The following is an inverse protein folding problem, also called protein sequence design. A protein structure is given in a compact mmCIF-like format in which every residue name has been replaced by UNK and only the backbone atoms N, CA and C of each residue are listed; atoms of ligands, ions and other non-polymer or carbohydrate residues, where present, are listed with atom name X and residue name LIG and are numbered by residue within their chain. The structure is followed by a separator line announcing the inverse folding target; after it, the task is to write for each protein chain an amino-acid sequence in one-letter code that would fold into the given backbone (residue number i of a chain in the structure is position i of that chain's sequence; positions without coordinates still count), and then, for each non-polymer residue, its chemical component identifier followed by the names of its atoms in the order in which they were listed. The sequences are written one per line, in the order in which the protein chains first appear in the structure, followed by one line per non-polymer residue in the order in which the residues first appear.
data_IF_203280090467
#
_entry.id   IF_203280090467
#
_cell.length_a   1.000
_cell.length_b   1.000
_cell.length_c   1.000
_cell.angle_alpha   90.00
_cell.angle_beta   90.00
_cell.angle_gamma   90.00
#
_symmetry.space_group_name_H-M   'P 1'
#
loop_
_entity.id
_entity.type
_entity.pdbx_description
1 polymer ?
#
# COMPACT_ATOMS: atom_id res chain seq x y z
N UNK A 1 15.35 24.78 14.80
CA UNK A 1 14.90 23.59 14.86
C UNK A 1 13.88 22.85 13.75
N UNK A 2 13.36 23.99 13.12
CA UNK A 2 12.49 23.77 11.34
C UNK A 2 13.30 22.80 10.73
N UNK A 3 14.44 23.70 10.06
CA UNK A 3 15.00 22.86 9.25
C UNK A 3 16.00 21.30 9.13
N UNK A 4 15.94 20.84 10.63
CA UNK A 4 16.10 19.07 10.95
C UNK A 4 15.13 19.01 10.98
N UNK A 5 13.59 19.04 11.44
CA UNK A 5 12.04 18.53 11.23
C UNK A 5 11.81 18.15 9.99
N UNK A 6 12.42 19.05 9.11
CA UNK A 6 11.63 18.86 6.94
C UNK A 6 12.91 17.77 6.69
N UNK A 7 14.03 17.71 7.52
CA UNK A 7 14.85 16.66 6.89
C UNK A 7 14.36 15.33 7.16
N UNK A 8 14.29 15.34 8.56
CA UNK A 8 13.73 14.06 9.14
C UNK A 8 12.55 13.39 8.47
N UNK A 9 11.41 14.44 8.28
CA UNK A 9 10.01 14.19 7.71
C UNK A 9 10.54 13.64 5.87
N UNK A 10 11.18 14.19 5.58
CA UNK A 10 12.10 13.80 4.06
C UNK A 10 12.48 12.46 3.90
N UNK A 11 13.05 12.27 4.79
CA UNK A 11 14.50 10.74 4.81
C UNK A 11 13.05 9.80 5.19
N UNK A 12 12.68 10.00 6.47
CA UNK A 12 11.14 8.89 6.25
C UNK A 12 10.14 9.02 5.39
N UNK A 13 9.88 9.64 4.49
CA UNK A 13 9.07 9.40 3.34
C UNK A 13 9.52 8.95 2.45
N UNK A 14 10.69 9.08 1.91
CA UNK A 14 11.60 8.76 1.10
C UNK A 14 11.77 7.15 1.43
N UNK A 15 12.23 7.15 2.52
CA UNK A 15 12.43 5.27 2.80
C UNK A 15 11.39 4.79 2.67
N UNK A 16 10.01 5.50 3.47
CA UNK A 16 9.23 4.29 3.26
C UNK A 16 8.36 4.06 2.22
N UNK A 17 8.32 5.29 1.46
CA UNK A 17 7.31 5.09 -0.19
C UNK A 17 8.38 4.14 -0.42
N UNK A 18 9.50 4.34 -1.15
CA UNK A 18 10.79 2.95 -1.39
C UNK A 18 10.21 1.64 -0.36
N UNK A 19 10.54 1.78 0.53
CA UNK A 19 9.78 0.16 1.14
C UNK A 19 8.30 -0.36 0.53
N UNK A 20 7.66 0.48 0.56
CA UNK A 20 6.55 0.04 0.81
C UNK A 20 5.87 -0.56 -1.01
N UNK A 21 6.66 -0.52 -2.07
CA UNK A 21 7.17 -1.04 -3.33
C UNK A 21 6.62 -2.55 -2.64
N UNK A 22 7.46 -2.74 -2.35
CA UNK A 22 7.32 -4.47 -2.40
C UNK A 22 6.52 -4.75 -1.86
N UNK A 23 6.00 -5.20 -0.20
CA UNK A 23 4.87 -5.27 0.76
C UNK A 23 3.84 -5.10 -0.45
N UNK A 24 3.30 -4.40 -0.87
CA UNK A 24 1.89 -3.66 -1.71
C UNK A 24 1.94 -5.05 -3.09
N UNK A 25 3.25 -5.37 -3.43
CA UNK A 25 3.45 -6.38 -4.25
C UNK A 25 3.05 -7.92 -3.91
N UNK A 26 3.97 -8.08 -2.68
CA UNK A 26 3.85 -9.13 -2.26
C UNK A 26 2.06 -9.66 -1.35
N UNK A 27 1.75 -8.81 -0.50
CA UNK A 27 0.87 -9.16 0.15
C UNK A 27 -0.49 -9.27 -0.90
N UNK A 28 -0.62 -8.50 -1.93
CA UNK A 28 -1.38 -9.10 -2.86
C UNK A 28 -1.02 -10.08 -3.92
N UNK A 29 0.35 -10.76 -4.30
CA UNK A 29 0.66 -11.89 -4.69
C UNK A 29 0.11 -12.89 -3.82
N UNK A 30 0.78 -12.68 -2.55
CA UNK A 30 0.28 -13.96 -1.47
C UNK A 30 -1.29 -15.12 -1.75
N UNK A 31 -2.16 -13.81 -2.26
CA UNK A 31 -3.65 -14.32 -2.15
C UNK A 31 -3.56 -14.82 -3.53
N UNK A 32 -3.16 -14.22 -4.61
CA UNK A 32 -3.18 -14.60 -5.93
C UNK A 32 -2.39 -16.50 -5.94
N UNK A 33 -1.26 -16.29 -5.12
CA UNK A 33 0.02 -17.62 -5.55
C UNK A 33 -1.46 -18.44 -4.38
N UNK A 34 -2.34 -18.23 -3.56
CA UNK A 34 -2.88 -19.08 -2.57
C UNK A 34 -4.30 -19.49 -3.48
N UNK A 35 -4.80 -18.72 -3.96
CA UNK A 35 -5.73 -19.30 -5.19
C UNK A 35 -5.23 -19.99 -6.43
N UNK A 36 -4.01 -19.79 -6.98
CA UNK A 36 -3.09 -20.83 -7.92
C UNK A 36 -2.97 -21.86 -7.07
N UNK A 37 -2.95 -22.23 -6.11
CA UNK A 37 -1.97 -23.68 -5.42
C UNK A 37 -3.60 -24.40 -5.22
N UNK A 38 -4.57 -23.92 -4.67
CA UNK A 38 -6.36 -24.02 -4.72
C UNK A 38 -6.58 -24.57 -5.98
N UNK A 39 -6.50 -24.03 -7.13
CA UNK A 39 -6.72 -24.38 -8.20
C UNK A 39 -5.70 -25.68 -8.79
N UNK A 40 -4.53 -25.52 -8.43
CA UNK A 40 -3.45 -26.93 -8.63
C UNK A 40 -4.16 -28.02 -7.61
N UNK A 41 -4.61 -27.78 -6.66
CA UNK A 41 -4.95 -28.90 -5.52
C UNK A 41 -5.98 -29.77 -5.84
N UNK A 42 -7.32 -28.77 -6.42
CA UNK A 42 -8.54 -29.15 -6.72
C UNK A 42 -8.47 -29.66 -8.26
N UNK A 43 -8.18 -29.31 -9.10
CA UNK A 43 -7.77 -29.69 -10.47
C UNK A 43 -6.99 -31.08 -10.59
N UNK A 44 -5.71 -30.98 -9.91
CA UNK A 44 -4.64 -32.21 -10.63
C UNK A 44 -3.57 -31.65 -11.60
N UNK A 45 -4.31 -30.04 -12.32
CA UNK A 45 -3.45 -29.79 -13.40
C UNK A 45 -2.06 -28.92 -12.93
N UNK A 46 -1.05 -29.20 -13.25
CA UNK A 46 0.53 -29.00 -12.89
C UNK A 46 0.24 -27.64 -14.08
N UNK A 47 -0.14 -27.38 -14.63
CA UNK A 47 -0.28 -26.05 -15.49
C UNK A 47 -0.67 -24.92 -13.84
N UNK A 48 -1.23 -24.98 -13.38
CA UNK A 48 -1.42 -24.18 -12.24
C UNK A 48 -0.41 -24.29 -11.29
N UNK A 49 0.20 -25.53 -10.70
CA UNK A 49 1.36 -25.15 -10.18
C UNK A 49 2.40 -24.93 -10.71
N UNK A 50 3.14 -24.94 -12.07
CA UNK A 50 4.14 -24.50 -12.34
C UNK A 50 3.63 -22.79 -12.62
N UNK A 51 2.21 -22.14 -13.11
CA UNK A 51 2.56 -19.94 -12.57
C UNK A 51 2.38 -20.53 -11.33
N UNK A 52 2.03 -21.06 -10.28
CA UNK A 52 2.40 -20.63 -9.19
C UNK A 52 3.77 -20.39 -8.57
N UNK A 53 4.33 -21.22 -8.64
CA UNK A 53 6.11 -21.54 -8.69
C UNK A 53 6.30 -20.25 -9.68
N UNK A 54 6.06 -20.16 -10.87
CA UNK A 54 6.70 -18.53 -11.36
C UNK A 54 6.30 -17.28 -10.56
N UNK A 55 5.16 -17.08 -9.82
CA UNK A 55 4.59 -15.94 -9.24
C UNK A 55 5.38 -16.23 -7.84
N UNK A 56 6.22 -17.50 -7.02
CA UNK A 56 6.69 -17.70 -6.14
C UNK A 56 7.95 -16.99 -6.09
N UNK A 57 8.42 -17.25 -7.35
CA UNK A 57 10.07 -16.50 -7.48
C UNK A 57 9.67 -14.93 -7.45
N UNK A 58 8.76 -14.65 -8.32
CA UNK A 58 9.00 -12.82 -8.04
C UNK A 58 8.32 -12.74 -6.92
N UNK A 59 7.46 -13.24 -6.10
CA UNK A 59 7.17 -12.71 -4.91
C UNK A 59 8.51 -13.31 -3.46
N UNK A 60 9.36 -14.28 -3.88
CA UNK A 60 10.59 -14.28 -3.23
C UNK A 60 11.42 -12.90 -3.46
N UNK A 61 11.58 -12.50 -5.19
CA UNK A 61 12.48 -11.41 -4.85
C UNK A 61 12.35 -10.12 -4.33
N UNK A 62 10.71 -10.18 -4.48
CA UNK A 62 10.53 -8.84 -3.42
C UNK A 62 10.38 -9.21 -2.54
N UNK A 63 10.18 -10.23 -1.26
CA UNK A 63 9.91 -10.14 -0.32
C UNK A 63 11.74 -10.03 0.00
N UNK A 64 13.01 -10.64 -0.41
CA UNK A 64 14.05 -10.20 -0.18
C UNK A 64 14.17 -9.02 -0.16
N UNK A 65 14.01 -8.02 -1.14
CA UNK A 65 14.53 -6.59 -1.20
C UNK A 65 13.12 -5.79 -0.12
N UNK A 66 12.03 -6.27 0.17
CA UNK A 66 11.29 -5.80 1.26
C UNK A 66 11.92 -5.95 2.75
N UNK A 67 12.85 -7.00 2.69
CA UNK A 67 13.42 -7.56 4.04
C UNK A 67 14.84 -6.44 3.99
N UNK A 68 15.59 -6.23 3.00
CA UNK A 68 16.14 -5.52 3.28
C UNK A 68 16.26 -4.09 3.02
N UNK A 69 15.21 -3.76 2.93
CA UNK A 69 14.93 -2.15 2.89
C UNK A 69 13.60 -1.94 3.97
N UNK A 70 13.01 -2.40 5.00
CA UNK A 70 12.32 -2.74 6.17
C UNK A 70 13.72 -2.68 7.49
N UNK A 71 14.61 -3.48 7.34
CA UNK A 71 15.17 -3.23 8.24
C UNK A 71 15.66 -1.84 8.87
N UNK A 72 16.65 -0.97 8.19
CA UNK A 72 16.96 0.22 7.98
C UNK A 72 15.51 1.56 8.54
N UNK A 73 14.14 1.00 8.05
CA UNK A 73 13.64 1.74 8.33
C UNK A 73 13.54 1.73 9.74
N UNK A 74 12.87 0.45 10.50
CA UNK A 74 12.99 0.48 12.07
C UNK A 74 13.80 0.78 12.56
N UNK A 75 15.63 0.63 12.17
CA UNK A 75 16.12 1.49 12.76
C UNK A 75 16.12 2.71 12.94
N UNK A 76 15.17 4.04 11.95
CA UNK A 76 15.14 5.33 12.32
C UNK A 76 13.61 5.68 13.60
N UNK A 77 12.93 5.14 13.57
CA UNK A 77 12.76 4.95 14.88
C UNK A 77 13.22 5.13 16.23
N UNK A 78 14.23 4.40 16.20
CA UNK A 78 15.48 4.73 17.45
C UNK A 78 16.23 5.95 16.77
N UNK A 79 16.78 6.23 15.52
CA UNK A 79 17.86 6.90 15.08
C UNK A 79 17.54 8.57 14.78
N UNK A 80 16.38 8.36 14.14
CA UNK A 80 15.73 9.97 13.60
C UNK A 80 14.31 10.55 14.12
N UNK A 81 13.42 9.75 15.08
CA UNK A 81 12.80 9.66 15.47
C UNK A 81 12.53 9.25 17.64
N UNK A 82 13.77 8.97 18.13
CA UNK A 82 13.89 8.98 19.02
C UNK A 82 12.97 9.54 20.11
N UNK A 83 12.45 10.40 20.55
CA UNK A 83 11.27 11.30 21.28
C UNK A 83 10.14 10.67 20.80
N UNK A 84 9.84 10.67 19.55
CA UNK A 84 8.46 9.50 19.56
C UNK A 84 8.46 8.15 19.96
N UNK A 85 9.84 7.49 19.64
CA UNK A 85 9.42 6.32 20.21
C UNK A 85 9.88 5.87 21.50
N UNK A 86 10.59 7.38 22.42
CA UNK A 86 10.67 7.55 23.91
C UNK A 86 8.91 7.20 24.46
N UNK A 87 8.24 8.58 24.03
CA UNK A 87 6.73 8.56 24.26
C UNK A 87 6.12 7.89 23.70
N UNK A 88 6.11 6.89 22.62
CA UNK A 88 4.73 6.09 22.48
C UNK A 88 5.02 4.50 22.21
N UNK A 89 6.34 4.16 22.41
CA UNK A 89 6.99 2.78 23.18
C UNK A 89 6.61 2.02 23.29
N UNK A 90 5.35 2.16 24.65
CA UNK A 90 4.54 1.48 25.24
C UNK A 90 3.03 1.12 24.90
N UNK A 91 3.11 1.54 23.33
CA UNK A 91 1.92 1.33 22.59
C UNK A 91 2.53 0.68 21.49
N UNK A 92 3.32 1.66 20.25
CA UNK A 92 4.06 1.14 18.98
C UNK A 92 4.65 -0.15 19.49
N UNK A 93 5.44 -0.04 20.36
CA UNK A 93 6.66 -1.48 20.50
C UNK A 93 5.45 -2.54 20.46
N UNK A 94 4.20 -2.58 21.11
CA UNK A 94 3.65 -4.01 21.04
C UNK A 94 3.26 -4.59 19.63
N UNK A 95 2.65 -3.53 18.80
CA UNK A 95 2.36 -3.59 17.51
C UNK A 95 4.04 -4.33 16.84
N UNK A 96 4.96 -3.52 16.15
CA UNK A 96 5.96 -3.68 15.93
C UNK A 96 6.39 -5.12 16.63
N UNK A 97 6.36 -5.53 17.70
CA UNK A 97 6.74 -6.44 17.96
C UNK A 97 5.98 -7.88 17.86
N UNK A 98 4.62 -7.49 17.67
CA UNK A 98 3.70 -8.31 17.05
C UNK A 98 4.16 -8.81 15.63
N UNK A 99 4.50 -7.89 14.77
CA UNK A 99 4.73 -7.94 13.64
C UNK A 99 6.30 -8.38 13.34
N UNK A 100 7.23 -8.22 13.81
CA UNK A 100 8.35 -8.90 13.95
C UNK A 100 8.52 -10.53 14.03
N UNK A 101 8.46 -10.46 15.18
CA UNK A 101 8.32 -12.04 15.97
C UNK A 101 7.19 -12.86 15.69
N UNK A 102 5.99 -12.03 15.48
CA UNK A 102 5.02 -13.57 14.87
C UNK A 102 4.57 -13.35 13.26
N UNK A 103 4.83 -12.15 12.49
CA UNK A 103 4.06 -12.32 11.28
C UNK A 103 5.27 -12.33 10.54
N UNK A 104 6.43 -11.81 10.56
CA UNK A 104 7.41 -12.07 10.06
C UNK A 104 8.35 -13.17 9.45
N UNK A 105 8.59 -14.06 11.37
CA UNK A 105 9.22 -14.82 11.25
C UNK A 105 8.20 -16.44 10.67
N UNK A 106 6.21 -16.20 10.36
CA UNK A 106 5.97 -17.08 9.88
C UNK A 106 5.90 -17.10 8.27
N UNK A 107 5.89 -15.84 8.27
CA UNK A 107 5.52 -15.38 6.70
C UNK A 107 7.53 -15.99 6.12
N UNK A 108 8.49 -15.66 6.75
CA UNK A 108 9.89 -16.16 6.46
C UNK A 108 9.58 -17.37 6.80
N UNK A 109 9.86 -18.51 7.44
CA UNK A 109 10.16 -19.59 7.70
C UNK A 109 9.01 -20.49 6.68
N UNK A 110 8.05 -20.20 6.71
CA UNK A 110 6.80 -20.91 5.79
C UNK A 110 7.36 -20.31 3.82
N UNK A 111 7.60 -18.70 3.52
CA UNK A 111 8.07 -18.73 2.37
C UNK A 111 9.60 -19.85 1.98
N UNK A 112 10.08 -20.11 2.90
CA UNK A 112 11.29 -20.99 2.32
C UNK A 112 10.79 -22.42 2.29
N UNK A 113 10.08 -22.80 2.89
CA UNK A 113 9.23 -24.36 2.46
C UNK A 113 8.45 -23.81 1.46
N UNK A 114 7.97 -22.96 0.97
CA UNK A 114 7.03 -22.99 -0.18
C UNK A 114 7.89 -22.66 -1.20
N UNK A 115 9.11 -21.85 -1.50
CA UNK A 115 9.81 -21.70 -2.61
C UNK A 115 10.84 -23.39 -2.75
N UNK A 116 11.34 -23.97 -1.77
CA UNK A 116 11.89 -25.37 -1.96
C UNK A 116 11.19 -26.93 -1.34
N UNK A 117 10.26 -26.47 -0.91
CA UNK A 117 9.59 -28.06 0.18
C UNK A 117 8.89 -28.85 -0.58
N UNK A 118 8.67 -28.00 -1.30
CA UNK A 118 7.17 -28.90 -2.39
C UNK A 118 7.34 -30.56 -2.65
N UNK A 119 8.33 -31.41 -3.33
CA UNK A 119 9.00 -32.65 -2.97
C UNK A 119 8.82 -33.43 -2.04
N UNK A 120 9.20 -32.52 -0.82
CA UNK A 120 8.92 -32.90 1.17
C UNK A 120 7.82 -33.09 1.04
N UNK A 121 7.05 -31.83 1.27
CA UNK A 121 5.60 -31.45 1.89
C UNK A 121 4.61 -32.30 1.00
N UNK A 122 4.77 -32.67 -0.37
CA UNK A 122 3.61 -33.73 -0.85
C UNK A 122 2.31 -31.90 -1.14
N UNK A 123 1.34 -32.40 -2.18
CA UNK A 123 0.09 -31.24 -2.69
C UNK A 123 -0.19 -30.71 -1.16
N UNK A 124 -0.58 -31.53 -0.42
CA UNK A 124 -1.59 -30.82 0.63
C UNK A 124 -0.34 -29.47 1.85
N UNK A 125 0.28 -30.31 2.05
CA UNK A 125 1.60 -29.41 2.94
C UNK A 125 2.39 -28.10 1.78
N UNK A 126 2.49 -28.46 0.56
CA UNK A 126 2.68 -27.01 -0.47
C UNK A 126 1.78 -26.13 -0.22
N UNK A 127 0.49 -26.58 0.03
CA UNK A 127 -0.91 -25.33 -0.35
C UNK A 127 -0.68 -24.77 1.33
N UNK A 128 -0.48 -25.79 2.29
CA UNK A 128 -0.12 -25.09 3.39
C UNK A 128 0.72 -23.75 3.66
N UNK A 129 1.90 -24.13 2.88
CA UNK A 129 2.79 -23.75 3.18
C UNK A 129 2.39 -22.50 2.08
N UNK A 130 2.05 -22.08 1.33
CA UNK A 130 1.30 -20.79 0.68
C UNK A 130 0.41 -20.10 1.24
N UNK A 131 -0.25 -20.57 2.37
CA UNK A 131 -1.05 -20.27 3.28
C UNK A 131 -1.10 -19.92 4.35
N UNK A 132 -0.17 -20.06 4.50
CA UNK A 132 1.04 -19.90 5.97
C UNK A 132 1.64 -18.13 5.52
N UNK A 133 2.40 -18.39 4.40
CA UNK A 133 2.62 -17.71 3.66
C UNK A 133 1.89 -16.17 3.59
N UNK A 134 0.53 -16.27 3.35
CA UNK A 134 -0.25 -15.81 2.81
C UNK A 134 -1.21 -14.95 4.35
N UNK A 135 -0.67 -15.59 5.03
CA UNK A 135 -1.80 -15.34 6.15
C UNK A 135 0.05 -14.59 7.52
N UNK A 136 1.10 -15.21 7.14
CA UNK A 136 2.08 -14.21 7.58
C UNK A 136 2.31 -12.66 7.14
N UNK A 137 2.36 -12.53 6.10
CA UNK A 137 2.42 -11.14 4.97
C UNK A 137 1.37 -10.66 5.35
N UNK A 138 -0.18 -11.01 5.49
CA UNK A 138 -1.35 -10.38 5.92
C UNK A 138 -1.47 -9.48 7.06
N UNK A 139 -1.11 -10.80 8.14
CA UNK A 139 -0.80 -10.15 9.50
C UNK A 139 0.18 -9.16 10.13
N UNK A 140 1.51 -9.25 9.37
CA UNK A 140 2.36 -8.17 9.25
C UNK A 140 1.65 -6.76 8.54
N UNK A 141 0.96 -6.73 7.74
CA UNK A 141 0.50 -5.96 7.58
C UNK A 141 -0.70 -5.02 8.06
N UNK A 142 -1.49 -6.31 8.99
CA UNK A 142 -2.31 -5.93 9.83
C UNK A 142 -2.03 -5.19 11.36
N UNK A 143 -0.38 -5.54 11.75
CA UNK A 143 0.25 -4.93 12.92
C UNK A 143 0.69 -4.01 12.63
N UNK A 144 1.55 -3.52 11.18
CA UNK A 144 1.74 -1.96 11.15
C UNK A 144 0.63 -1.19 10.42
N UNK A 145 -0.42 -1.33 10.22
CA UNK A 145 -1.71 -0.49 9.82
C UNK A 145 -2.95 -0.16 11.33
N UNK A 146 -2.38 -1.05 11.82
CA UNK A 146 -2.92 -0.60 13.71
C UNK A 146 -2.06 0.52 13.77
N UNK A 147 -0.93 0.12 13.94
CA UNK A 147 0.24 1.08 14.46
C UNK A 147 -0.36 2.56 14.00
N UNK A 148 -0.12 2.57 12.18
CA UNK A 148 -0.84 3.69 11.62
C UNK A 148 -1.72 4.22 12.26
N UNK A 149 -2.94 3.37 12.16
CA UNK A 149 -4.34 3.95 12.51
C UNK A 149 -4.32 4.43 13.99
N UNK A 150 -3.60 4.00 14.60
CA UNK A 150 -3.49 4.23 16.47
C UNK A 150 -3.11 5.11 16.36
N UNK A 151 -1.62 6.28 15.44
CA UNK A 151 -1.41 7.56 15.73
C UNK A 151 -2.36 8.79 14.37
N UNK A 152 -3.47 7.84 13.61
CA UNK A 152 -4.61 8.90 13.29
C UNK A 152 -5.40 8.95 14.20
N UNK A 153 -5.88 8.07 15.17
CA UNK A 153 -6.71 8.52 16.16
C UNK A 153 -6.29 6.75 17.30
N UNK A 154 -5.67 7.86 18.23
CA UNK A 154 -5.70 7.33 19.32
C UNK A 154 -6.69 6.83 20.93
N UNK A 155 -6.58 5.62 20.17
CA UNK A 155 -7.29 4.79 21.80
C UNK A 155 -6.80 3.76 22.40
N UNK A 156 -6.96 3.31 23.53
CA UNK A 156 -6.68 2.63 24.58
C UNK A 156 -5.24 2.89 24.61
N UNK A 157 -4.93 3.91 25.63
CA UNK A 157 -4.02 4.53 25.95
C UNK A 157 -3.94 5.31 27.08
N UNK A 158 -3.09 5.40 27.87
CA UNK A 158 -3.27 6.20 29.02
C UNK A 158 -1.96 7.47 29.39
N UNK A 159 -1.82 8.10 29.79
CA UNK A 159 -0.99 9.23 30.18
C UNK A 159 -0.03 8.35 31.66
N UNK A 160 1.16 8.00 31.55
CA UNK A 160 2.24 8.35 32.64
C UNK A 160 2.06 8.92 33.02
N UNK A 161 2.29 9.28 34.53
CA UNK A 161 3.53 10.44 35.43
C UNK A 161 4.44 10.93 34.72
N UNK A 162 5.02 10.21 33.89
CA UNK A 162 6.04 10.90 33.10
C UNK A 162 5.77 11.25 31.77
N UNK A 163 4.53 11.90 31.58
CA UNK A 163 4.24 11.71 30.58
C UNK A 163 4.19 10.61 28.85
N UNK A 164 4.58 9.41 29.60
CA UNK A 164 4.98 8.50 28.50
C UNK A 164 3.43 8.02 28.18
N UNK A 165 3.19 7.77 26.80
CA UNK A 165 1.58 7.01 26.75
C UNK A 165 2.07 4.99 26.96
N UNK A 166 1.42 4.84 27.69
CA UNK A 166 1.32 3.08 28.01
C UNK A 166 -0.27 3.01 27.22
N UNK A 167 0.09 1.50 26.70
CA UNK A 167 -1.04 0.66 26.64
C UNK A 167 -2.38 1.07 27.57
N UNK A 168 -3.61 0.76 27.48
CA UNK A 168 -4.34 0.44 28.55
C UNK A 168 -5.29 -0.93 28.24
N UNK A 169 -5.14 -1.08 26.81
CA UNK A 169 -5.95 -2.63 26.32
C UNK A 169 -5.18 -2.84 25.10
N UNK A 170 -4.79 -4.21 25.14
CA UNK A 170 -4.37 -4.53 23.68
C UNK A 170 -5.53 -4.91 22.87
N UNK A 171 -6.45 -5.24 23.06
CA UNK A 171 -7.65 -5.51 22.33
C UNK A 171 -8.01 -4.78 21.78
N UNK A 172 -8.07 -3.62 22.45
CA UNK A 172 -8.87 -2.17 21.84
C UNK A 172 -8.04 -1.75 21.06
N UNK A 173 -6.43 -1.59 21.17
CA UNK A 173 -5.87 -1.13 20.39
C UNK A 173 -6.19 -1.95 19.40
N UNK A 174 -6.21 -3.22 18.88
CA UNK A 174 -6.51 -4.14 17.70
C UNK A 174 -7.58 -4.21 17.28
N UNK A 175 -8.97 -4.00 17.77
CA UNK A 175 -9.71 -3.98 17.13
C UNK A 175 -10.90 -2.81 17.13
N UNK A 176 -9.70 -1.90 16.85
CA UNK A 176 -10.05 -0.09 17.12
C UNK A 176 -10.89 -0.19 15.30
N UNK A 177 -12.42 0.45 15.29
CA UNK A 177 -12.71 1.27 14.45
C UNK A 177 -11.78 1.43 12.86
N UNK A 178 -11.30 2.37 13.69
CA UNK A 178 -10.41 2.95 11.84
C UNK A 178 -9.03 2.29 11.61
N UNK A 179 -8.31 1.44 12.75
CA UNK A 179 -7.49 0.11 12.08
C UNK A 179 -7.86 -0.71 10.77
N UNK A 180 -9.70 -1.19 11.67
CA UNK A 180 -10.30 -2.69 10.92
C UNK A 180 -10.65 -1.78 9.25
N UNK A 181 -11.13 -0.72 9.00
CA UNK A 181 -10.97 0.04 7.69
C UNK A 181 -9.91 0.50 7.11
N UNK A 182 -8.83 1.02 7.73
CA UNK A 182 -7.95 1.19 7.18
C UNK A 182 -6.78 0.08 6.43
N UNK A 183 -7.06 -0.89 7.16
CA UNK A 183 -6.71 -2.30 7.17
C UNK A 183 -7.09 -2.95 5.72
N UNK A 184 -8.51 -2.81 5.84
CA UNK A 184 -9.20 -3.38 4.67
C UNK A 184 -8.92 -2.93 3.31
N UNK A 185 -9.17 -1.05 3.30
CA UNK A 185 -8.89 -0.38 2.07
C UNK A 185 -7.26 -0.50 1.65
N UNK A 186 -6.46 -0.68 2.59
CA UNK A 186 -5.11 -1.17 2.41
C UNK A 186 -4.77 -2.19 1.28
N UNK A 187 -5.53 -3.32 2.24
CA UNK A 187 -5.13 -4.56 1.35
C UNK A 187 -5.40 -4.65 0.15
N UNK A 188 -6.93 -4.18 0.01
CA UNK A 188 -7.71 -4.10 -1.08
C UNK A 188 -6.71 -3.65 -2.28
N UNK A 189 -5.83 -2.42 -1.90
CA UNK A 189 -4.84 -1.63 -2.48
C UNK A 189 -3.91 -2.39 -3.42
N UNK A 190 -3.35 -3.15 -2.11
CA UNK A 190 -2.30 -4.67 -2.81
C UNK A 190 -2.88 -5.29 -3.09
N UNK A 191 -3.90 -5.83 -3.49
CA UNK A 191 -4.22 -7.07 -4.11
C UNK A 191 -4.66 -6.54 -5.27
N UNK A 192 -5.07 -5.01 -5.81
CA UNK A 192 -5.10 -4.16 -6.86
C UNK A 192 -3.75 -3.68 -7.62
N UNK A 193 -2.82 -3.82 -6.82
CA UNK A 193 -1.20 -4.19 -7.22
C UNK A 193 -0.78 -5.81 -7.63
N UNK A 194 -0.84 -6.27 -6.93
CA UNK A 194 -1.25 -8.05 -7.31
C UNK A 194 -1.63 -8.16 -8.63
N UNK A 195 -3.11 -7.63 -8.49
CA UNK A 195 -3.83 -8.00 -10.13
C UNK A 195 -3.49 -6.95 -11.24
N UNK A 196 -3.49 -6.62 -11.10
CA UNK A 196 -2.46 -5.59 -12.45
C UNK A 196 -1.46 -5.84 -12.85
N UNK A 197 -0.76 -6.17 -11.92
CA UNK A 197 1.39 -7.03 -12.07
C UNK A 197 0.54 -8.25 -12.76
N UNK A 198 -0.33 -8.63 -12.05
CA UNK A 198 -0.67 -10.57 -12.83
C UNK A 198 -0.83 -10.31 -14.14
N UNK A 199 -1.96 -8.93 -14.36
CA UNK A 199 -2.82 -9.21 -15.85
C UNK A 199 -2.11 -8.89 -16.67
N UNK A 200 -0.68 -7.63 -16.26
CA UNK A 200 0.00 -6.86 -17.10
C UNK A 200 0.75 -7.96 -17.94
N UNK A 201 1.67 -8.76 -16.89
CA UNK A 201 2.86 -9.99 -17.16
C UNK A 201 1.67 -10.71 -18.50
N UNK A 202 0.53 -11.21 -17.93
CA UNK A 202 -0.28 -12.01 -18.75
C UNK A 202 -0.56 -11.33 -20.49
N UNK A 203 -0.67 -10.45 -19.83
CA UNK A 203 -1.02 -9.48 -21.27
C UNK A 203 0.32 -8.97 -21.92
N UNK A 204 1.56 -8.90 -21.68
CA UNK A 204 2.71 -8.91 -22.50
C UNK A 204 2.75 -10.43 -23.15
N UNK A 205 2.48 -11.57 -22.51
CA UNK A 205 2.33 -12.89 -22.91
C UNK A 205 1.85 -13.00 -24.32
N UNK A 206 0.36 -12.76 -24.01
CA UNK A 206 -0.39 -12.94 -25.37
C UNK A 206 -0.18 -11.81 -26.32
N UNK A 207 0.45 -10.70 -25.93
CA UNK A 207 0.48 -9.45 -27.39
C UNK A 207 1.83 -10.30 -27.76
N UNK A 208 2.75 -10.61 -27.41
CA UNK A 208 4.15 -11.29 -27.89
C UNK A 208 3.99 -12.56 -28.35
N UNK A 209 2.64 -13.13 -27.83
CA UNK A 209 2.58 -14.64 -28.47
C UNK A 209 3.41 -15.62 -28.05
N UNK A 210 4.44 -15.12 -26.74
CA UNK A 210 5.04 -16.10 -25.74
C UNK A 210 3.89 -17.04 -24.47
N UNK A 211 4.30 -17.90 -23.97
CA UNK A 211 3.87 -18.42 -22.98
C UNK A 211 2.05 -17.82 -22.87
N UNK A 212 1.65 -18.24 -24.06
CA UNK A 212 0.23 -17.95 -24.19
C UNK A 212 -0.95 -18.67 -23.48
N UNK A 213 -0.93 -19.74 -22.97
CA UNK A 213 -1.74 -20.73 -22.07
C UNK A 213 -1.99 -19.68 -20.75
N UNK A 214 -0.42 -19.84 -20.57
CA UNK A 214 0.28 -18.96 -18.91
C UNK A 214 -0.71 -17.77 -19.04
N UNK A 215 -0.28 -16.73 -20.32
CA UNK A 215 -0.90 -15.23 -20.17
C UNK A 215 -2.23 -15.15 -20.39
N UNK A 216 -3.49 -16.05 -20.51
CA UNK A 216 -4.56 -16.35 -20.24
C UNK A 216 -5.36 -16.57 -18.82
N UNK A 217 -4.05 -17.82 -18.29
CA UNK A 217 -4.40 -18.15 -16.69
C UNK A 217 -4.14 -16.41 -16.20
N UNK A 218 -3.26 -15.52 -16.30
CA UNK A 218 -2.72 -14.52 -15.49
C UNK A 218 -3.78 -13.49 -15.46
N UNK A 219 -3.75 -13.36 -17.10
CA UNK A 219 -4.90 -11.96 -17.21
C UNK A 219 -6.06 -12.61 -16.33
N UNK A 220 -6.67 -13.78 -16.40
CA UNK A 220 -8.23 -13.98 -16.44
C UNK A 220 -7.84 -13.94 -14.42
N UNK A 221 -7.24 -14.36 -13.90
CA UNK A 221 -6.97 -14.52 -12.49
C UNK A 221 -6.97 -12.89 -12.30
N UNK A 222 -5.86 -12.03 -12.94
CA UNK A 222 -5.66 -10.63 -12.15
C UNK A 222 -7.39 -10.08 -12.30
N UNK A 223 -7.84 -10.21 -13.77
CA UNK A 223 -9.09 -9.29 -14.23
C UNK A 223 -10.41 -9.47 -12.98
N UNK A 224 -10.59 -10.91 -13.07
CA UNK A 224 -11.51 -11.23 -12.10
C UNK A 224 -11.01 -10.78 -10.48
N UNK A 225 -10.33 -11.28 -9.35
CA UNK A 225 -10.14 -10.76 -8.22
C UNK A 225 -9.71 -9.29 -8.73
N UNK A 226 -9.33 -8.81 -9.74
CA UNK A 226 -8.64 -7.10 -9.30
C UNK A 226 -10.28 -6.39 -9.53
N UNK A 227 -11.16 -7.15 -10.41
CA UNK A 227 -12.57 -6.28 -10.64
C UNK A 227 -13.43 -6.33 -9.32
N UNK A 228 -12.78 -7.65 -8.43
CA UNK A 228 -14.13 -7.37 -7.07
C UNK A 228 -13.52 -6.75 -5.87
N UNK A 229 -11.95 -7.08 -6.01
CA UNK A 229 -10.81 -5.68 -5.25
C UNK A 229 -11.73 -4.56 -5.44
N UNK A 230 -11.49 -3.73 -6.71
CA UNK A 230 -11.74 -2.72 -7.05
C UNK A 230 -13.35 -2.17 -6.74
N UNK A 231 -14.22 -3.03 -6.78
CA UNK A 231 -15.51 -2.44 -6.42
C UNK A 231 -15.71 -2.54 -4.45
N UNK A 232 -15.02 -3.36 -3.89
CA UNK A 232 -14.66 -3.37 -2.06
C UNK A 232 -14.03 -2.34 -2.23
N UNK A 233 -13.21 -1.80 -2.78
CA UNK A 233 -11.80 -0.76 -2.48
C UNK A 233 -12.74 0.54 -2.62
N UNK A 234 -13.84 0.69 -3.36
CA UNK A 234 -14.87 2.35 -3.73
C UNK A 234 -15.87 1.65 -2.37
N UNK A 235 -16.11 0.80 -2.21
CA UNK A 235 -17.33 0.65 -1.23
C UNK A 235 -17.87 -1.01 -0.91
N UNK A 236 -17.49 -1.28 0.45
CA UNK A 236 -17.55 -0.20 1.65
C UNK A 236 -16.31 0.20 2.20
N UNK A 237 -15.18 -0.20 1.76
CA UNK A 237 -13.69 0.48 2.01
C UNK A 237 -13.52 2.14 2.27
N UNK A 238 -13.53 2.18 1.14
CA UNK A 238 -13.09 3.76 0.94
C UNK A 238 -14.00 4.72 0.92
N UNK A 239 -14.90 4.51 1.17
CA UNK A 239 -16.49 5.23 1.70
C UNK A 239 -16.41 5.20 3.66
N UNK A 240 -15.99 4.17 4.32
CA UNK A 240 -15.66 4.19 5.28
C UNK A 240 -14.51 4.57 5.83
N UNK A 241 -13.25 4.66 5.43
CA UNK A 241 -12.41 5.21 5.55
C UNK A 241 -12.71 6.60 5.28
N UNK A 242 -13.42 7.58 4.65
CA UNK A 242 -13.56 8.79 4.17
C UNK A 242 -14.06 9.37 5.07
N UNK A 243 -15.70 8.46 5.57
CA UNK A 243 -15.74 8.96 6.73
C UNK A 243 -15.63 8.66 8.27
N UNK A 244 -14.40 8.32 8.34
CA UNK A 244 -13.68 8.21 9.60
C UNK A 244 -12.83 9.59 9.92
N UNK A 245 -12.38 9.84 8.45
CA UNK A 245 -11.23 10.89 8.50
C UNK A 245 -12.51 12.24 8.65
N UNK A 246 -13.62 12.34 8.40
CA UNK A 246 -14.86 13.18 8.06
C UNK A 246 -14.97 13.53 9.79
N UNK A 247 -15.80 12.53 10.86
CA UNK A 247 -16.05 12.63 11.60
C UNK A 247 -15.02 12.93 12.50
N UNK A 248 -13.49 12.46 12.51
CA UNK A 248 -12.47 12.55 13.28
C UNK A 248 -11.27 13.44 13.15
N UNK A 249 -11.55 14.05 11.94
CA UNK A 249 -10.14 14.76 11.39
C UNK A 249 -10.60 15.78 10.55
N UNK A 250 -11.46 16.61 10.80
CA UNK A 250 -12.51 17.32 10.35
C UNK A 250 -11.31 18.51 9.44
N UNK A 251 -10.76 18.91 10.07
CA UNK A 251 -9.31 19.83 9.23
C UNK A 251 -8.81 19.19 7.84
N UNK A 252 -8.76 17.71 8.36
CA UNK A 252 -7.97 16.91 7.23
C UNK A 252 -8.51 16.83 6.10
N UNK A 253 -10.32 16.72 6.24
CA UNK A 253 -11.67 16.43 4.88
C UNK A 253 -11.57 17.33 4.60
N UNK A 254 -11.47 18.92 5.34
CA UNK A 254 -11.60 19.98 4.56
C UNK A 254 -10.21 20.06 3.34
N UNK A 255 -9.35 19.90 4.33
CA UNK A 255 -7.98 20.05 3.51
C UNK A 255 -8.09 19.44 2.14
N UNK A 256 -8.49 18.14 2.53
CA UNK A 256 -8.05 17.15 0.94
C UNK A 256 -9.61 17.70 0.01
N UNK A 257 -10.46 18.10 0.38
CA UNK A 257 -11.26 18.59 -0.59
C UNK A 257 -11.40 20.13 -1.25
N UNK A 258 -10.45 20.68 -0.74
CA UNK A 258 -10.03 22.44 -0.75
C UNK A 258 -11.01 23.31 -0.45
N UNK A 259 -12.06 22.46 1.19
CA UNK A 259 -13.10 23.48 1.22
C UNK A 259 -12.78 24.62 2.36
N UNK A 260 -12.44 25.48 1.85
CA UNK A 260 -11.65 26.47 3.13
C UNK A 260 -12.81 27.57 3.95
N UNK A 261 -14.34 27.18 3.39
CA UNK A 261 -15.48 27.68 3.97
C UNK A 261 -16.42 27.11 4.20
N UNK A 262 -16.95 26.93 4.88
CA UNK A 262 -18.22 26.31 5.71
C UNK A 262 -19.19 26.43 4.91
N UNK A 263 -20.06 24.99 4.17
CA UNK A 263 -21.16 25.21 3.47
C UNK A 263 -22.52 24.09 3.66
N UNK A 264 -23.50 24.81 3.79
CA UNK A 264 -24.29 23.60 3.51
C UNK A 264 -24.45 23.20 2.22
N UNK A 265 -25.12 21.94 1.97
CA UNK A 265 -24.54 21.34 0.56
C UNK A 265 -23.66 21.52 -0.25
N UNK A 266 -21.99 21.44 0.59
CA UNK A 266 -21.25 21.82 -0.11
C UNK A 266 -20.86 20.71 -1.23
N UNK A 267 -20.40 21.61 -2.15
CA UNK A 267 -20.01 20.91 -3.45
C UNK A 267 -18.75 19.51 -3.73
N UNK A 268 -18.53 18.22 -4.01
CA UNK A 268 -17.21 17.50 -4.35
C UNK A 268 -16.51 18.13 -5.30
N UNK A 269 -15.40 18.34 -5.30
CA UNK A 269 -14.18 19.03 -6.37
C UNK A 269 -13.50 17.84 -7.06
N UNK A 270 -13.82 17.54 -7.98
CA UNK A 270 -13.28 16.74 -8.67
C UNK A 270 -12.04 16.85 -9.62
N UNK A 271 -12.32 18.31 -9.67
CA UNK A 271 -10.52 19.43 -10.21
C UNK A 271 -10.43 20.36 -9.25
N UNK A 272 -9.80 21.02 -9.07
CA UNK A 272 -9.41 22.57 -8.71
C UNK A 272 -7.88 22.94 -8.27
N UNK A 273 -7.52 23.71 -8.35
CA UNK A 273 -6.21 24.50 -7.72
C UNK A 273 -6.55 24.86 -6.39
N UNK A 274 -5.96 25.07 -4.58
CA UNK A 274 -6.16 25.07 -3.83
C UNK A 274 -5.07 26.37 -3.63
N UNK A 275 -5.63 27.71 -3.38
CA UNK A 275 -4.91 28.58 -3.24
C UNK A 275 -5.26 29.40 -1.48
N UNK A 276 -4.15 28.86 -0.82
CA UNK A 276 -4.07 28.81 0.91
C UNK A 276 -4.02 30.42 1.30
N UNK A 277 -3.33 31.02 0.02
CA UNK A 277 -3.23 32.78 0.80
C UNK A 277 -5.10 33.70 0.34
N UNK A 278 -5.59 32.94 -0.69
CA UNK A 278 -6.72 33.55 -1.27
C UNK A 278 -7.79 32.47 -0.07
N UNK A 279 -7.33 31.65 0.32
CA UNK A 279 -8.41 30.60 1.25
C UNK A 279 -9.61 29.91 0.24
N UNK A 280 -9.40 29.52 -0.77
CA UNK A 280 -10.47 29.53 -2.04
C UNK A 280 -10.13 28.27 -2.55
N UNK A 281 -10.65 27.42 -3.72
CA UNK A 281 -10.40 26.46 -4.42
C UNK A 281 -10.70 27.83 -6.12
N UNK A 282 -9.84 27.46 -7.04
CA UNK A 282 -9.52 27.64 -8.15
C UNK A 282 -9.74 26.94 -9.07
N UNK A 283 -10.58 27.19 -10.12
CA UNK A 283 -11.04 27.18 -11.21
C UNK A 283 -11.22 25.38 -11.27
N UNK A 284 -12.33 25.54 -10.35
CA UNK A 284 -13.07 24.04 -9.30
C UNK A 284 -14.16 23.20 -10.96
N UNK A 285 -13.61 22.52 -11.06
CA UNK A 285 -14.66 21.17 -11.67
C UNK A 285 -15.55 20.59 -10.22
N UNK A 286 -16.88 20.85 -9.93
CA UNK A 286 -17.69 20.14 -9.07
C UNK A 286 -18.86 19.79 -9.24
N UNK A 287 -19.28 18.56 -8.27
CA UNK A 287 -20.49 18.08 -8.90
C UNK A 287 -21.33 18.83 -7.16
N UNK A 288 -22.71 19.73 -7.38
CA UNK A 288 -23.02 20.19 -6.56
C UNK A 288 -24.03 19.78 -5.32
N UNK A 289 -23.70 19.85 -4.16
CA UNK A 289 -23.78 18.96 -2.86
C UNK A 289 -23.68 17.41 -2.81
N UNK A 290 -22.79 17.19 -3.42
CA UNK A 290 -22.37 15.85 -3.71
C UNK A 290 -21.14 15.18 -2.36
N UNK A 291 -20.36 16.04 -1.79
CA UNK A 291 -19.12 16.35 -0.66
C UNK A 291 -20.73 16.25 0.81
N UNK A 292 -21.14 16.54 0.57
CA UNK A 292 -22.01 16.77 2.10
C UNK A 292 -22.56 15.39 1.66
N UNK A 293 -23.46 15.26 1.12
CA UNK A 293 -24.27 13.37 0.61
C UNK A 293 -23.23 12.24 0.89
N UNK A 294 -21.75 12.15 0.34
CA UNK A 294 -21.04 11.54 0.33
C UNK A 294 -20.56 11.06 2.04
N UNK A 295 -20.59 12.58 2.59
CA UNK A 295 -19.58 12.42 3.91
C UNK A 295 -20.54 12.37 5.30
N UNK A 296 -22.25 12.61 5.13
CA UNK A 296 -22.91 12.71 6.07
C UNK A 296 -24.10 11.91 5.50
N UNK A 297 -24.42 11.14 4.18
CA UNK A 297 -26.05 10.84 3.63
C UNK A 297 -26.84 11.91 3.45
N UNK A 298 -26.35 13.16 3.83
CA UNK A 298 -27.73 14.20 3.71
C UNK A 298 -27.41 14.91 2.63
N UNK A 299 -28.23 15.79 1.19
CA UNK A 299 -27.14 16.20 0.88
C UNK A 299 -27.01 17.52 0.87
N UNK A 300 -27.82 18.32 1.98
CA UNK A 300 -27.84 19.87 2.74
C UNK A 300 -26.98 19.76 4.00
N UNK A 301 -26.49 18.49 4.01
CA UNK A 301 -25.41 18.82 5.57
C UNK A 301 -24.57 19.97 5.35
N UNK A 302 -24.42 20.72 6.55
CA UNK A 302 -23.27 21.38 7.16
C UNK A 302 -21.85 20.85 6.87
N UNK A 303 -20.74 21.05 5.50
CA UNK A 303 -19.57 20.26 5.64
C UNK A 303 -18.58 21.76 6.55
N UNK A 304 -18.05 21.32 7.49
CA UNK A 304 -16.96 22.25 7.94
C UNK A 304 -15.79 22.66 6.77
N UNK A 305 -15.94 23.85 6.41
CA UNK A 305 -14.47 24.54 5.96
C UNK A 305 -13.26 24.49 6.93
N UNK A 306 -11.86 24.91 6.54
CA UNK A 306 -10.36 24.98 7.13
C UNK A 306 -10.74 26.63 8.29
N UNK A 307 -11.53 26.95 7.62
CA UNK A 307 -11.91 28.91 8.24
C UNK A 307 -12.23 28.75 10.04
N UNK A 308 -13.27 27.22 10.04
CA UNK A 308 -13.17 27.22 11.59
C UNK A 308 -12.68 27.12 12.39
N UNK A 309 -11.62 26.58 11.84
CA UNK A 309 -10.36 25.69 12.59
C UNK A 309 -9.36 26.43 12.67
N UNK A 310 -8.39 26.56 13.88
CA UNK A 310 -7.17 27.48 13.97
C UNK A 310 -5.74 27.07 13.03
N UNK A 311 -5.80 27.98 12.37
CA UNK A 311 -4.31 27.79 11.72
C UNK A 311 -3.46 26.39 12.11
N UNK A 312 -2.88 26.65 13.29
CA UNK A 312 -2.04 25.91 14.05
C UNK A 312 -2.81 24.21 13.99
N UNK A 313 -3.59 24.31 13.40
CA UNK A 313 -4.34 22.74 13.31
C UNK A 313 -4.54 22.39 11.67
N UNK A 314 -4.30 23.10 10.71
CA UNK A 314 -4.20 22.99 9.48
C UNK A 314 -3.12 22.01 9.11
N UNK A 315 -3.05 20.97 8.00
CA UNK A 315 -2.22 20.36 7.55
C UNK A 315 -1.87 21.59 7.03
N UNK A 316 0.10 21.17 7.02
CA UNK A 316 1.05 21.68 6.61
C UNK A 316 1.03 22.03 5.31
N UNK A 317 0.68 21.22 4.49
CA UNK A 317 1.44 21.10 2.94
C UNK A 317 -0.56 21.11 2.18
N UNK A 318 -1.53 22.01 2.19
CA UNK A 318 -2.70 21.80 1.65
C UNK A 318 -2.88 21.21 0.04
N UNK A 319 -1.95 21.89 -0.22
CA UNK A 319 -2.01 21.88 -2.19
C UNK A 319 -1.76 20.57 -2.24
N UNK A 320 -0.62 19.84 -1.57
CA UNK A 320 0.24 18.63 -1.96
C UNK A 320 -1.13 16.92 -1.47
N UNK A 321 -1.62 17.91 -0.38
CA UNK A 321 -2.36 16.56 0.16
C UNK A 321 -3.74 16.52 -0.74
N UNK A 322 -4.41 17.56 -1.14
CA UNK A 322 -5.97 17.72 -1.84
C UNK A 322 -5.12 17.06 -3.23
N UNK A 323 -4.22 17.53 -3.82
CA UNK A 323 -3.44 16.11 -5.52
C UNK A 323 -3.20 15.05 -5.15
N UNK A 324 -2.82 14.60 -3.72
CA UNK A 324 -2.62 12.83 -3.32
C UNK A 324 -4.09 12.77 -3.43
N UNK A 325 -4.97 12.89 -3.06
CA UNK A 325 -6.07 12.70 -2.30
C UNK A 325 -6.87 12.21 -3.87
N UNK A 326 -6.98 13.46 -4.74
CA UNK A 326 -7.32 13.81 -5.76
C UNK A 326 -6.26 12.35 -6.79
N UNK A 327 -5.82 12.64 -6.99
CA UNK A 327 -4.61 11.49 -7.79
C UNK A 327 -5.27 9.78 -7.29
N UNK A 328 -5.37 10.03 -6.12
CA UNK A 328 -6.02 8.50 -5.46
C UNK A 328 -7.03 8.03 -5.86
N UNK A 329 -8.30 8.64 -5.37
CA UNK A 329 -9.77 8.45 -6.19
C UNK A 329 -9.87 8.45 -7.32
N UNK A 330 -8.44 9.15 -8.48
CA UNK A 330 -8.91 9.28 -9.85
C UNK A 330 -8.40 7.99 -10.65
N UNK A 331 -7.59 7.32 -9.95
CA UNK A 331 -7.02 6.53 -10.60
C UNK A 331 -7.72 4.95 -10.10
N UNK A 332 -8.58 5.20 -8.90
CA UNK A 332 -9.44 4.30 -7.95
C UNK A 332 -10.22 4.20 -9.34
N UNK A 333 -10.74 5.04 -9.65
CA UNK A 333 -11.95 5.12 -10.59
C UNK A 333 -11.46 4.53 -12.13
N UNK A 334 -10.59 5.12 -12.49
CA UNK A 334 -9.91 4.44 -13.63
C UNK A 334 -9.71 2.66 -13.87
N UNK A 335 -9.41 2.53 -12.42
CA UNK A 335 -9.19 0.64 -11.89
C UNK A 335 -10.32 -0.03 -11.95
N UNK A 336 -11.25 0.80 -11.95
CA UNK A 336 -12.89 0.17 -11.62
C UNK A 336 -13.19 -0.09 -12.96
N UNK A 337 -12.71 1.09 -13.92
CA UNK A 337 -13.49 0.92 -15.07
C UNK A 337 -12.71 0.60 -15.96
N UNK A 338 -11.40 0.26 -15.97
CA UNK A 338 -10.56 -1.04 -16.60
C UNK A 338 -10.74 -2.30 -16.74
N UNK A 339 -11.12 -2.67 -14.87
CA UNK A 339 -11.43 -3.94 -14.96
C UNK A 339 -12.35 -4.60 -15.05
N UNK A 340 -13.81 -3.71 -14.61
CA UNK A 340 -14.59 -4.22 -15.43
C UNK A 340 -15.12 -4.44 -16.51
N UNK A 341 -14.51 -3.27 -17.36
CA UNK A 341 -14.50 -3.28 -18.68
C UNK A 341 -13.56 -4.49 -18.79
N UNK A 342 -12.67 -4.70 -18.32
CA UNK A 342 -11.76 -6.54 -18.93
C UNK A 342 -12.80 -7.77 -18.52
N UNK A 343 -13.28 -7.59 -17.40
CA UNK A 343 -14.51 -8.49 -17.29
C UNK A 343 -15.81 -8.47 -18.19
N UNK A 344 -16.17 -7.59 -18.58
CA UNK A 344 -17.08 -7.96 -20.00
C UNK A 344 -16.47 -8.49 -21.17
N UNK A 345 -15.46 -7.72 -21.32
CA UNK A 345 -14.97 -8.79 -22.39
C UNK A 345 -14.45 -10.23 -22.70
N UNK A 346 -13.97 -10.18 -20.69
CA UNK A 346 -13.77 -11.81 -20.65
C UNK A 346 -14.88 -12.38 -20.47
N UNK A 347 -15.98 -12.48 -20.00
CA UNK A 347 -17.36 -12.54 -20.05
C UNK A 347 -18.11 -13.37 -21.69
N UNK A 348 -17.72 -12.08 -22.25
CA UNK A 348 -18.35 -12.05 -24.03
C UNK A 348 -17.25 -12.97 -25.00
N UNK A 349 -16.27 -13.37 -24.38
CA UNK A 349 -14.63 -14.47 -24.65
C UNK A 349 -13.88 -13.79 -25.68
N UNK A 350 -13.60 -12.75 -25.46
CA UNK A 350 -13.41 -11.38 -26.40
C UNK A 350 -12.16 -10.89 -25.76
N UNK A 351 -11.72 -11.15 -24.75
CA UNK A 351 -11.05 -10.25 -24.23
C UNK A 351 -9.30 -10.96 -24.47
N UNK A 352 -9.06 -11.49 -24.47
CA UNK A 352 -7.77 -12.66 -24.77
C UNK A 352 -7.54 -12.07 -26.31
N UNK A 353 -8.35 -11.42 -27.07
CA UNK A 353 -8.28 -11.33 -28.74
C UNK A 353 -8.24 -9.39 -28.90
N UNK A 354 -8.38 -8.79 -27.67
CA UNK A 354 -8.83 -7.26 -27.59
C UNK A 354 -7.40 -6.97 -27.22
N UNK A 355 -6.44 -6.58 -28.05
CA UNK A 355 -4.97 -5.79 -28.40
C UNK A 355 -5.29 -4.70 -27.84
N UNK A 356 -6.16 -3.77 -27.58
CA UNK A 356 -5.87 -2.31 -27.28
C UNK A 356 -6.43 -2.35 -25.82
N UNK A 357 -7.06 -3.78 -25.00
CA UNK A 357 -7.68 -4.03 -23.63
C UNK A 357 -6.30 -4.70 -23.11
N UNK A 358 -5.80 -5.48 -24.18
CA UNK A 358 -4.10 -5.89 -23.45
C UNK A 358 -3.26 -5.20 -23.25
N UNK A 359 -3.14 -4.12 -24.02
CA UNK A 359 -2.21 -2.71 -24.19
C UNK A 359 -2.41 -1.95 -22.25
N UNK A 360 -3.95 -1.81 -22.81
CA UNK A 360 -4.22 -1.06 -21.51
C UNK A 360 -4.21 -1.80 -20.13
N UNK A 361 -4.56 -2.98 -19.70
CA UNK A 361 -4.00 -3.94 -18.82
C UNK A 361 -2.11 -3.89 -18.26
N UNK A 362 -1.12 -4.05 -19.65
CA UNK A 362 0.15 -3.61 -19.06
C UNK A 362 0.23 -2.31 -18.88
N UNK A 363 -0.35 -1.21 -19.56
CA UNK A 363 0.72 -0.10 -19.25
C UNK A 363 -0.14 0.46 -18.03
N UNK A 364 -1.13 -0.11 -17.47
CA UNK A 364 -1.75 -0.01 -15.98
C UNK A 364 -1.01 -0.32 -14.85
N UNK A 365 0.35 -1.56 -15.00
CA UNK A 365 0.66 -1.59 -14.04
C UNK A 365 1.23 -1.20 -13.10
N UNK A 366 2.21 0.11 -13.51
CA UNK A 366 2.54 1.11 -12.65
C UNK A 366 1.67 1.90 -11.79
N UNK A 367 0.58 2.01 -11.98
CA UNK A 367 -0.82 2.96 -11.85
C UNK A 367 -1.09 2.65 -10.22
N UNK A 368 -1.38 1.22 -9.97
CA UNK A 368 -1.80 0.98 -8.60
C UNK A 368 -0.41 1.43 -7.58
N UNK A 369 0.82 1.20 -7.71
CA UNK A 369 2.01 1.60 -6.60
C UNK A 369 1.52 3.04 -6.65
N UNK A 370 1.23 3.87 -7.63
CA UNK A 370 1.03 5.61 -7.87
C UNK A 370 -0.22 6.08 -6.79
N UNK A 371 -1.11 5.04 -7.10
CA UNK A 371 -2.22 5.02 -6.36
C UNK A 371 -2.41 5.22 -4.67
N UNK A 372 -1.55 3.93 -4.27
CA UNK A 372 -1.29 3.59 -3.13
C UNK A 372 -0.57 4.41 -2.48
N UNK A 373 0.71 5.05 -3.21
CA UNK A 373 1.64 6.10 -2.67
C UNK A 373 0.67 7.27 -2.48
N UNK A 374 -0.03 7.67 -3.40
CA UNK A 374 -1.13 8.97 -3.14
C UNK A 374 -1.79 8.81 -1.93
N UNK A 375 -2.49 7.46 -1.81
CA UNK A 375 -3.61 7.35 -0.31
C UNK A 375 -2.19 7.34 0.79
N UNK A 376 -1.39 6.77 1.05
CA UNK A 376 -0.78 7.15 2.20
C UNK A 376 -0.40 8.77 2.35
N UNK A 377 0.13 8.71 1.12
CA UNK A 377 0.90 10.73 1.37
C UNK A 377 -1.05 11.41 1.96
N UNK A 378 -2.24 10.67 1.17
CA UNK A 378 -3.20 11.71 1.94
C UNK A 378 -3.52 11.65 3.32
N UNK A 379 -3.29 10.25 4.15
CA UNK A 379 -3.12 9.75 5.31
C UNK A 379 -2.32 10.68 6.17
N UNK A 380 -0.89 10.41 5.52
CA UNK A 380 0.12 11.35 6.08
C UNK A 380 0.13 12.42 6.23
N UNK A 381 0.21 13.29 4.96
CA UNK A 381 -0.22 14.52 5.06
C UNK A 381 -1.38 14.86 5.93
N UNK A 382 -2.67 14.59 6.07
CA UNK A 382 -3.92 14.72 6.41
C UNK A 382 -3.89 14.92 8.01
N UNK A 383 -2.92 13.98 8.59
CA UNK A 383 -2.86 13.87 10.14
C UNK A 383 -1.55 15.35 10.42
N UNK A 384 -1.12 15.74 9.73
CA UNK A 384 -0.05 16.95 10.01
C UNK A 384 -0.81 18.21 10.76
N UNK A 385 -0.58 18.74 11.70
CA UNK A 385 0.54 18.90 11.58
C UNK A 385 1.08 18.06 13.14
N UNK A 386 -0.03 17.08 13.28
CA UNK A 386 0.42 15.99 14.32
C UNK A 386 1.02 14.66 13.75
N UNK A 387 1.85 14.02 14.61
CA UNK A 387 2.75 12.82 14.56
C UNK A 387 1.39 11.83 15.20
N UNK A 388 1.27 12.19 16.95
CA UNK A 388 0.17 11.51 16.98
C UNK A 388 -1.46 11.73 17.19
N UNK A 389 -2.18 12.33 16.68
CA UNK A 389 -3.37 13.04 16.22
C UNK A 389 -3.85 13.72 17.60
N UNK A 390 -4.11 14.96 18.28
CA UNK A 390 -4.25 15.42 19.15
C UNK A 390 -3.51 14.93 20.76
N UNK A 391 -2.31 14.29 20.09
CA UNK A 391 -1.63 14.22 21.53
C UNK A 391 0.22 14.33 21.51
N UNK A 392 0.37 14.32 20.05
CA UNK A 392 2.29 14.90 20.23
C UNK A 392 2.26 15.42 18.41
N UNK A 393 2.79 16.52 18.54
CA UNK A 393 2.93 17.39 17.54
C UNK A 393 4.45 16.52 16.48
N UNK A 394 4.60 16.69 15.47
CA UNK A 394 5.31 16.35 14.45
C UNK A 394 7.38 16.88 14.77
N UNK A 395 6.87 17.98 15.04
CA UNK A 395 8.41 18.85 15.74
C UNK A 395 8.87 18.23 17.11
N UNK A 396 7.68 17.40 17.62
CA UNK A 396 8.10 17.03 19.00
C UNK A 396 8.53 15.92 19.21
N UNK A 397 8.54 14.82 18.14
CA UNK A 397 8.78 13.33 18.13
C UNK A 397 10.09 12.84 17.29
N UNK A 398 10.78 14.35 16.98
CA UNK A 398 11.83 14.32 16.56
C UNK A 398 13.12 14.11 16.96
N UNK A 399 14.52 13.02 16.66
CA UNK A 399 15.49 12.92 17.53
C UNK A 399 16.41 13.95 17.88
N UNK A 400 16.40 15.00 19.24
CA UNK A 400 17.29 16.35 19.60
C UNK A 400 18.44 16.18 19.26
N UNK A 401 19.28 14.94 19.01
CA UNK A 401 20.74 14.86 18.83
C UNK A 401 21.08 14.40 17.22
N UNK A 402 20.18 14.01 16.46
CA UNK A 402 20.48 14.19 15.38
C UNK A 402 20.70 15.98 14.67
N UNK A 403 21.63 16.18 14.08
CA UNK A 403 21.58 17.67 13.68
C UNK A 403 20.77 17.02 11.82
N UNK A 404 20.74 18.29 11.29
CA UNK A 404 20.09 18.19 9.71
C UNK A 404 21.05 18.25 8.67
N UNK A 405 22.04 18.14 9.16
CA UNK A 405 23.57 17.44 8.07
C UNK A 405 23.80 16.15 7.74
N UNK A 406 23.87 15.35 9.36
CA UNK A 406 23.68 14.12 9.63
C UNK A 406 22.59 13.51 9.12
N UNK A 407 21.39 14.00 8.96
CA UNK A 407 19.78 13.40 8.39
C UNK A 407 20.60 13.29 6.75
N UNK A 408 21.00 14.76 6.02
CA UNK A 408 20.94 14.69 4.87
C UNK A 408 21.93 13.88 4.48
N UNK A 409 23.12 13.60 5.22
CA UNK A 409 23.98 12.11 4.90
C UNK A 409 23.61 11.33 4.78
N UNK A 410 22.65 10.68 5.77
CA UNK A 410 21.81 9.72 5.81
C UNK A 410 20.71 9.17 4.84
N UNK A 411 20.19 10.36 4.29
CA UNK A 411 19.06 10.61 3.35
C UNK A 411 19.94 10.51 1.76
N UNK A 412 21.04 11.04 1.57
CA UNK A 412 21.84 10.90 0.66
C UNK A 412 22.44 9.33 0.06
N UNK A 413 22.76 8.73 1.33
CA UNK A 413 23.13 7.28 1.35
C UNK A 413 22.28 6.53 0.98
N UNK A 414 21.08 6.48 1.93
CA UNK A 414 20.12 5.89 1.56
C UNK A 414 19.25 6.14 -0.09
N UNK A 415 19.16 6.93 -0.62
CA UNK A 415 19.13 7.05 -1.97
C UNK A 415 19.86 6.74 -2.83
N UNK A 416 20.93 6.60 -2.78
CA UNK A 416 22.41 6.18 -3.45
C UNK A 416 21.79 4.23 -3.66
N UNK A 417 21.91 4.00 -2.48
CA UNK A 417 21.66 2.60 -2.24
C UNK A 417 20.44 1.69 -2.41
N UNK A 418 18.90 2.72 -2.55
CA UNK A 418 17.74 2.27 -2.89
C UNK A 418 17.96 2.57 -3.99
N UNK A 419 18.52 3.01 -4.92
CA UNK A 419 18.76 3.24 -6.69
C UNK A 419 19.34 1.91 -7.13
N UNK A 420 20.71 1.51 -6.47
CA UNK A 420 20.89 0.39 -6.88
C UNK A 420 20.32 -0.57 -6.42
N UNK A 421 19.45 -0.74 -5.65
CA UNK A 421 18.61 -2.07 -5.57
C UNK A 421 17.11 -1.99 -6.74
N UNK A 422 16.54 -0.97 -6.36
CA UNK A 422 15.85 -0.59 -7.94
C UNK A 422 16.01 -1.46 -9.17
N UNK A 423 17.46 -0.81 -9.30
CA UNK A 423 18.26 -1.57 -10.62
C UNK A 423 17.91 -2.72 -10.36
N UNK A 424 18.80 -3.66 -9.54
CA UNK A 424 19.07 -4.87 -9.11
C UNK A 424 16.96 -5.91 -9.36
N UNK A 425 16.24 -5.10 -9.03
CA UNK A 425 15.20 -5.34 -8.56
C UNK A 425 14.26 -5.64 -10.01
N UNK A 426 14.35 -4.57 -10.92
CA UNK A 426 14.17 -4.27 -12.24
C UNK A 426 14.39 -5.72 -13.15
N UNK A 427 15.76 -5.68 -12.91
CA UNK A 427 16.36 -6.68 -13.82
C UNK A 427 16.01 -8.14 -13.60
N UNK A 428 15.95 -8.61 -12.23
CA UNK A 428 15.37 -9.57 -11.45
C UNK A 428 14.43 -9.88 -12.14
N UNK A 429 13.15 -9.22 -11.74
CA UNK A 429 12.00 -9.19 -12.41
C UNK A 429 12.16 -9.51 -13.56
N UNK A 430 12.33 -8.80 -14.44
CA UNK A 430 12.46 -9.08 -16.38
C UNK A 430 12.87 -9.51 -15.92
N UNK A 431 14.37 -10.38 -15.76
CA UNK A 431 14.57 -11.90 -16.18
C UNK A 431 13.48 -12.82 -15.71
N UNK A 432 13.14 -12.72 -14.97
CA UNK A 432 12.10 -13.92 -14.46
C UNK A 432 10.46 -13.81 -15.49
N UNK A 433 10.38 -12.66 -15.71
CA UNK A 433 9.33 -12.41 -16.71
C UNK A 433 9.59 -12.99 -18.34
N UNK A 434 10.44 -12.95 -18.54
CA UNK A 434 11.28 -13.22 -19.84
C UNK A 434 11.91 -15.39 -19.58
N UNK A 435 12.02 -15.63 -18.95
CA UNK A 435 11.98 -16.88 -18.59
C UNK A 435 10.87 -17.66 -18.49
N UNK A 436 10.13 -16.85 -17.95
CA UNK A 436 8.52 -17.61 -17.97
C UNK A 436 8.48 -18.65 -16.94
N UNK A 437 6.76 -19.24 -16.89
CA UNK A 437 6.92 -20.37 -16.36
C UNK A 437 7.13 -22.01 -16.60
N UNK A 438 7.80 -22.37 -17.85
CA UNK A 438 8.21 -23.14 -18.42
C UNK A 438 10.01 -23.23 -17.62
N UNK A 439 9.75 -24.95 -17.23
CA UNK A 439 11.34 -25.27 -16.60
C UNK A 439 12.06 -25.25 -18.16
N UNK A 440 11.48 -25.83 -19.20
CA UNK A 440 12.25 -25.68 -20.31
C UNK A 440 13.56 -24.60 -20.81
N UNK A 441 13.00 -23.39 -20.37
CA UNK A 441 13.35 -22.24 -20.87
C UNK A 441 14.71 -21.23 -19.86
N UNK A 442 14.79 -22.74 -18.86
CA UNK A 442 15.73 -22.12 -17.47
C UNK A 442 17.12 -23.24 -17.68
N UNK A 443 18.70 -22.17 -17.53
CA UNK A 443 19.94 -22.59 -17.93
C UNK A 443 19.61 -23.94 -16.56
N UNK A 444 20.47 -25.07 -17.27
CA UNK A 444 20.46 -26.03 -16.37
C UNK A 444 21.82 -25.59 -15.64
N UNK A 445 22.14 -26.34 -14.60
CA UNK A 445 22.77 -25.46 -13.50
C UNK A 445 24.29 -25.54 -13.51
N UNK A 446 24.64 -26.13 -15.03
CA UNK A 446 26.44 -25.83 -15.47
C UNK A 446 25.86 -24.26 -15.92
N UNK A 447 24.78 -24.39 -17.23
CA UNK A 447 24.76 -22.99 -17.97
C UNK A 447 24.68 -21.50 -16.58
N UNK A 448 24.30 -22.33 -15.58
CA UNK A 448 23.64 -20.98 -14.58
C UNK A 448 25.10 -20.35 -14.16
N UNK A 449 26.24 -21.15 -13.79
CA UNK A 449 27.23 -20.55 -13.22
C UNK A 449 28.23 -19.18 -14.14
N UNK A 450 28.05 -20.50 -15.91
CA UNK A 450 28.36 -18.94 -16.60
C UNK A 450 27.48 -17.80 -16.72
N UNK A 451 26.29 -17.67 -16.57
CA UNK A 451 25.72 -16.28 -16.81
C UNK A 451 25.45 -15.65 -15.47
N UNK A 452 25.92 -16.22 -14.18
CA UNK A 452 26.32 -15.10 -13.51
C UNK A 452 27.66 -15.03 -13.18
N UNK A 453 28.63 -15.02 -14.49
CA UNK A 453 29.92 -14.67 -14.44
C UNK A 453 30.42 -13.63 -15.80
N UNK A 454 29.61 -13.54 -16.46
CA UNK A 454 29.33 -12.21 -17.74
C UNK A 454 28.31 -11.15 -17.05
#
# INVERSE_FOLDING_TARGET
MGQAVDIHRLHFAFTITFHYIFPQLTMGLALLLVYLKTKALRTGDEHYNRAARFWARIFGINFALGVVTGIPMEFQFGTNWAAFSKTAGGVIGQTLAMEGVFSFFLESSFLGLFLFGEKKLGRIGHWWSAFLVFLGSWLSGYFIVVTDAWMQHPTAYRLGANGAIELSSFWDLLLNNWALWQYAHTMLGAVQTGCFVMAGVGAFYLLTKRNETYGRTFVRAGVIVGTIAAVLQLSPTGDMQGKLVAYNQQPTLAAMEGLFESQEGAPLAILGQPDVEKRKLDNPLEVPEMLSFLTYKQWRANVKGLSDFPQTEWPDQIPLLYYSYHVMVGLGTIFIAVMVLASLLLWRGKLYDSRWMLWMLMLCVPLPYIANTAGWMTAELGRQPWLIYGLMRTASGVSPRVAAGNAWFTLIGFMGMYTVLAILWLFLIYREVELGPDPGNRPTGEDAIVLAAD
#
